data_IF_016210222767
#
_entry.id   IF_016210222767
#
_cell.length_a   1.000
_cell.length_b   1.000
_cell.length_c   1.000
_cell.angle_alpha   90.00
_cell.angle_beta   90.00
_cell.angle_gamma   90.00
#
_symmetry.space_group_name_H-M   'P 1'
#
loop_
_entity.id
_entity.type
_entity.pdbx_description
1 polymer ?
#
# COMPACT_ATOMS: atom_id res chain seq x y z
N UNK A 1 10.18 2.09 -12.26
CA UNK A 1 9.34 1.09 -11.53
C UNK A 1 7.95 0.80 -11.78
N UNK A 2 8.60 -1.21 -12.03
CA UNK A 2 6.99 -1.46 -12.87
C UNK A 2 6.58 -2.59 -11.89
N UNK A 3 5.00 -2.99 -12.28
CA UNK A 3 4.79 -3.68 -11.59
C UNK A 3 3.59 -5.05 -12.80
N UNK A 4 3.14 -5.93 -12.45
CA UNK A 4 2.42 -6.48 -13.59
C UNK A 4 1.30 -7.51 -12.31
N UNK A 5 0.14 -7.89 -12.16
CA UNK A 5 -0.65 -8.54 -11.38
C UNK A 5 -0.67 -9.76 -12.63
N UNK A 6 -0.23 -10.77 -11.52
CA UNK A 6 -0.32 -12.09 -12.20
C UNK A 6 -1.31 -12.84 -11.67
N UNK A 7 -1.92 -12.76 -11.05
CA UNK A 7 -3.13 -13.44 -10.24
C UNK A 7 -4.01 -12.27 -9.05
N UNK A 8 -5.27 -12.56 -8.99
CA UNK A 8 -5.83 -12.38 -8.30
C UNK A 8 -6.87 -13.31 -7.37
N UNK A 9 -7.42 -12.92 -6.61
CA UNK A 9 -8.82 -14.04 -6.07
C UNK A 9 -8.95 -13.42 -4.30
N UNK A 10 -10.45 -13.25 -4.37
CA UNK A 10 -10.97 -13.40 -2.84
C UNK A 10 -10.55 -14.73 -2.24
N UNK A 11 -10.27 -13.58 -1.28
CA UNK A 11 -10.60 -14.80 0.36
C UNK A 11 -11.34 -14.55 1.31
N UNK A 12 -11.81 -14.45 2.80
CA UNK A 12 -12.62 -14.09 3.64
C UNK A 12 -12.01 -12.85 3.80
N UNK A 13 -10.79 -11.99 4.10
CA UNK A 13 -10.24 -10.82 4.36
C UNK A 13 -10.12 -9.87 3.49
N UNK A 14 -10.05 -10.16 2.50
CA UNK A 14 -9.93 -9.42 1.53
C UNK A 14 -9.48 -10.21 -0.30
N UNK A 15 -8.94 -9.22 -1.17
CA UNK A 15 -7.68 -9.90 -2.22
C UNK A 15 -6.91 -10.19 -2.28
N UNK A 16 -6.31 -11.50 -2.52
CA UNK A 16 -5.26 -11.85 -2.65
C UNK A 16 -4.42 -11.45 -4.00
N UNK A 17 -3.60 -10.64 -3.68
CA UNK A 17 -2.82 -10.20 -5.53
C UNK A 17 -1.35 -11.36 -5.26
N UNK A 18 -1.07 -12.25 -6.66
CA UNK A 18 0.53 -12.41 -6.45
C UNK A 18 1.12 -10.82 -7.74
N UNK A 19 1.33 -10.61 -7.44
CA UNK A 19 2.13 -9.24 -8.50
C UNK A 19 3.62 -9.97 -8.58
N UNK A 20 4.44 -9.81 -9.47
CA UNK A 20 5.63 -9.09 -10.22
C UNK A 20 5.92 -8.08 -9.99
N UNK A 21 6.76 -7.49 -9.32
CA UNK A 21 7.78 -6.00 -9.50
C UNK A 21 8.83 -6.36 -9.52
N UNK A 22 9.89 -5.79 -10.82
CA UNK A 22 10.86 -6.38 -11.49
C UNK A 22 11.35 -7.90 -11.86
N UNK A 23 12.09 -8.27 -10.69
CA UNK A 23 12.10 -9.77 -10.83
C UNK A 23 11.78 -10.46 -9.77
N UNK A 24 11.12 -9.25 -9.05
CA UNK A 24 10.73 -10.50 -7.85
C UNK A 24 8.70 -10.67 -7.78
N UNK A 25 8.32 -11.79 -6.98
CA UNK A 25 7.21 -11.78 -7.10
C UNK A 25 7.07 -11.87 -5.75
N UNK A 26 5.43 -10.85 -4.89
CA UNK A 26 4.78 -10.70 -3.90
C UNK A 26 3.61 -11.25 -3.76
N UNK A 27 3.69 -11.05 -2.74
CA UNK A 27 1.81 -11.62 -2.07
C UNK A 27 1.67 -10.40 -1.41
N UNK A 28 0.17 -9.65 -2.17
CA UNK A 28 -0.19 -8.61 -0.88
C UNK A 28 -1.73 -8.84 -1.06
N UNK A 29 -2.29 -8.76 0.26
CA UNK A 29 -3.71 -9.10 0.73
C UNK A 29 -4.17 -7.34 0.54
N UNK A 30 -4.85 -7.10 -0.02
CA UNK A 30 -5.52 -5.87 0.38
C UNK A 30 -7.06 -6.27 0.98
N UNK A 31 -7.45 -5.81 2.39
CA UNK A 31 -8.36 -6.09 3.19
C UNK A 31 -9.28 -5.45 2.49
N UNK A 32 -10.74 -6.20 2.57
CA UNK A 32 -12.48 -5.27 2.35
C UNK A 32 -11.98 -3.84 2.89
N UNK A 33 -11.65 -3.65 4.18
CA UNK A 33 -11.77 -2.39 4.90
C UNK A 33 -10.78 -1.42 3.81
N UNK A 34 -9.51 -1.75 3.41
CA UNK A 34 -8.19 -0.85 2.28
C UNK A 34 -9.32 -0.52 1.09
N UNK A 35 -9.59 -1.91 0.46
CA UNK A 35 -10.80 -1.66 -0.55
C UNK A 35 -11.85 -0.76 -0.65
N UNK A 36 -12.08 -0.44 0.31
CA UNK A 36 -13.82 0.03 0.82
C UNK A 36 -12.84 1.60 0.60
N UNK A 37 -12.35 1.76 1.85
CA UNK A 37 -11.58 3.06 2.43
C UNK A 37 -11.07 3.71 0.77
N UNK A 38 -10.31 2.92 -0.26
CA UNK A 38 -9.32 3.47 -1.48
C UNK A 38 -10.59 3.57 -2.25
N UNK A 39 -12.24 3.10 -2.57
CA UNK A 39 -13.34 3.22 -3.58
C UNK A 39 -14.23 4.47 -3.07
N UNK A 40 -14.07 5.00 -1.92
CA UNK A 40 -14.46 5.79 -1.15
C UNK A 40 -13.92 7.40 -2.44
N UNK A 41 -12.86 6.81 -2.45
CA UNK A 41 -12.15 8.11 -3.07
C UNK A 41 -11.82 7.79 -4.71
N UNK A 42 -12.63 7.12 -5.10
CA UNK A 42 -12.48 6.30 -6.32
C UNK A 42 -10.91 5.99 -7.24
N UNK A 43 -10.20 5.72 -5.79
CA UNK A 43 -8.62 4.92 -6.09
C UNK A 43 -8.89 3.89 -6.15
N UNK A 44 -8.12 2.79 -7.39
CA UNK A 44 -8.54 1.54 -8.18
C UNK A 44 -7.55 0.94 -7.68
N UNK A 45 -7.82 -0.48 -7.75
CA UNK A 45 -6.52 -1.50 -6.85
C UNK A 45 -5.15 -1.32 -7.32
N UNK A 46 -5.44 -0.69 -9.14
CA UNK A 46 -4.23 -0.47 -9.39
C UNK A 46 -3.06 0.87 -8.81
N UNK A 47 -3.54 1.94 -8.90
CA UNK A 47 -3.71 3.16 -7.99
C UNK A 47 -2.96 2.45 -6.31
N UNK A 48 -3.40 1.74 -5.36
CA UNK A 48 -3.54 1.86 -4.39
C UNK A 48 -2.44 0.55 -4.38
N UNK A 49 -2.05 -0.82 -5.24
CA UNK A 49 -0.85 -1.45 -5.59
C UNK A 49 0.48 -0.45 -5.86
N UNK A 50 -0.07 0.58 -6.65
CA UNK A 50 1.09 1.88 -7.03
C UNK A 50 1.88 2.72 -5.72
N UNK A 51 0.71 2.95 -5.01
CA UNK A 51 0.90 3.65 -3.89
C UNK A 51 1.89 2.82 -2.84
N UNK A 52 1.48 1.44 -2.82
CA UNK A 52 1.96 0.57 -1.51
C UNK A 52 3.56 0.18 -2.36
N UNK A 53 3.57 0.12 -3.77
CA UNK A 53 5.08 -0.12 -4.19
C UNK A 53 6.01 0.85 -4.66
N UNK A 54 5.48 1.72 -4.89
CA UNK A 54 6.29 3.21 -5.58
C UNK A 54 5.75 3.97 -4.50
N UNK A 55 5.82 4.31 -2.92
CA UNK A 55 6.26 5.51 -2.39
C UNK A 55 6.83 6.47 -2.08
N UNK A 56 6.23 7.84 -1.95
CA UNK A 56 7.24 8.71 -1.75
C UNK A 56 8.21 8.46 -0.79
N UNK A 57 7.29 7.89 0.44
CA UNK A 57 8.06 7.91 1.91
C UNK A 57 7.33 6.99 2.31
N UNK A 58 7.88 5.73 3.26
CA UNK A 58 7.49 4.71 4.63
C UNK A 58 8.16 5.04 5.50
N UNK A 59 6.74 5.36 6.28
CA UNK A 59 6.97 6.03 7.98
C UNK A 59 6.71 4.57 8.62
N UNK A 60 7.27 4.61 10.15
CA UNK A 60 6.65 3.45 10.71
C UNK A 60 5.29 4.15 11.62
N UNK A 61 4.27 3.41 11.82
CA UNK A 61 3.09 2.92 12.35
C UNK A 61 3.22 2.06 13.91
N UNK A 62 1.80 2.80 14.67
CA UNK A 62 1.95 1.72 15.36
C UNK A 62 1.74 0.51 15.61
N UNK A 63 2.37 -0.28 16.62
CA UNK A 63 2.04 -2.41 16.51
C UNK A 63 2.77 -2.39 15.28
N UNK A 64 3.85 -2.26 14.63
CA UNK A 64 4.94 -2.87 13.69
C UNK A 64 4.07 -2.36 12.52
N UNK A 65 3.34 -1.95 12.26
CA UNK A 65 2.59 -1.38 10.67
C UNK A 65 4.34 -0.58 10.17
N UNK A 66 3.65 -0.26 9.06
CA UNK A 66 4.35 0.77 8.57
C UNK A 66 3.22 1.33 7.71
N UNK A 67 4.03 2.41 7.03
CA UNK A 67 2.60 3.46 6.35
C UNK A 67 3.40 3.88 5.32
N UNK A 68 2.95 3.20 3.80
CA UNK A 68 3.64 4.10 2.48
C UNK A 68 2.73 5.25 2.68
N UNK A 69 3.42 6.50 2.41
CA UNK A 69 2.92 7.89 1.98
C UNK A 69 3.00 8.27 0.20
N UNK A 70 2.50 8.59 -0.52
CA UNK A 70 2.02 9.17 -1.29
C UNK A 70 1.62 10.56 -2.24
N UNK A 71 2.06 11.25 -2.70
CA UNK A 71 1.48 13.00 -2.71
C UNK A 71 0.34 12.67 -3.49
N UNK A 72 -0.83 13.21 -3.48
CA UNK A 72 -1.61 13.27 -4.22
C UNK A 72 -2.04 14.89 -4.22
N UNK A 73 -1.32 15.49 -4.69
CA UNK A 73 -1.48 17.31 -4.96
C UNK A 73 -1.67 18.10 -3.65
N UNK A 74 -2.23 18.51 -2.90
CA UNK A 74 -2.39 19.06 -1.36
C UNK A 74 -2.49 18.11 -0.63
N UNK A 75 -2.67 16.80 -0.65
CA UNK A 75 -3.15 15.59 -0.14
C UNK A 75 -2.01 14.64 -0.12
N UNK A 76 -1.75 13.48 0.86
CA UNK A 76 -1.23 12.42 1.02
C UNK A 76 -1.93 11.35 1.08
N UNK A 77 -2.25 10.44 0.41
CA UNK A 77 -2.41 9.28 0.19
C UNK A 77 -1.24 8.14 1.24
N UNK A 78 -2.23 7.71 2.35
CA UNK A 78 -1.76 6.91 3.18
C UNK A 78 -2.06 5.31 3.19
N UNK A 79 -1.05 4.35 2.73
CA UNK A 79 -1.12 2.86 2.46
C UNK A 79 -0.98 2.59 4.03
N UNK A 80 -1.57 1.71 4.70
CA UNK A 80 -1.01 1.25 6.38
C UNK A 80 -1.43 -0.14 5.98
N UNK A 81 0.17 -0.95 6.02
CA UNK A 81 0.17 -2.38 5.73
C UNK A 81 1.41 -3.03 7.15
N UNK A 82 1.27 -4.27 7.25
CA UNK A 82 1.72 -5.12 7.79
C UNK A 82 2.63 -6.67 7.29
N UNK A 83 3.33 -6.82 7.96
CA UNK A 83 3.72 -8.58 7.14
C UNK A 83 3.44 -9.42 8.09
N UNK A 84 2.70 -10.39 7.68
CA UNK A 84 2.05 -11.97 8.31
C UNK A 84 2.61 -13.21 7.31
N UNK A 85 3.28 -13.56 7.70
CA UNK A 85 3.49 -15.34 6.88
C UNK A 85 4.50 -14.69 5.41
N UNK A 86 4.81 -13.64 5.44
CA UNK A 86 5.39 -13.52 4.63
C UNK A 86 4.38 -12.62 3.11
N UNK A 87 3.39 -12.46 3.47
CA UNK A 87 2.32 -11.43 2.82
C UNK A 87 2.43 -10.30 2.99
N UNK A 88 2.14 -9.15 2.54
CA UNK A 88 1.99 -7.83 2.71
C UNK A 88 0.62 -7.87 2.96
N UNK A 89 0.09 -7.02 4.30
CA UNK A 89 -1.09 -7.19 4.40
C UNK A 89 -2.01 -5.48 4.46
N UNK A 90 -2.24 -4.89 3.74
CA UNK A 90 -3.02 -3.49 3.30
C UNK A 90 -3.99 -3.22 4.12
N UNK A 91 -3.94 -2.85 5.52
CA UNK A 91 -5.09 -3.01 6.81
C UNK A 91 -6.10 -2.15 6.30
N UNK A 92 -5.60 -0.63 5.56
CA UNK A 92 -6.77 0.63 5.39
C UNK A 92 -6.32 1.76 4.38
N UNK A 93 -6.86 1.89 3.56
CA UNK A 93 -6.13 3.77 2.81
C UNK A 93 -6.82 4.12 3.75
N UNK A 94 -6.71 5.79 3.67
CA UNK A 94 -6.69 7.05 3.68
C UNK A 94 -6.45 7.88 3.30
N UNK A 95 -6.86 8.77 3.42
CA UNK A 95 -6.26 10.81 2.74
C UNK A 95 -5.67 11.42 3.41
N UNK A 96 -4.60 11.86 3.94
CA UNK A 96 -4.75 13.44 4.87
C UNK A 96 -4.07 14.33 4.09
N UNK A 97 -4.00 15.52 4.96
CA UNK A 97 -3.09 16.85 4.08
C UNK A 97 -1.41 16.54 4.49
N UNK A 98 -0.84 16.96 3.13
CA UNK A 98 0.82 16.76 3.32
C UNK A 98 1.29 17.19 5.15
N UNK A 99 0.59 18.45 4.77
CA UNK A 99 1.76 19.35 6.31
C UNK A 99 1.13 18.32 7.45
N UNK A 100 0.38 17.80 7.66
CA UNK A 100 0.42 17.05 8.91
C UNK A 100 1.20 15.66 9.06
N UNK A 101 1.72 14.99 7.64
CA UNK A 101 2.47 13.54 7.86
C UNK A 101 3.66 13.43 7.19
N UNK A 102 3.94 14.14 6.30
CA UNK A 102 4.91 14.42 5.24
C UNK A 102 6.82 14.21 5.74
N UNK A 103 7.09 13.49 5.92
CA UNK A 103 8.32 13.88 6.78
C UNK A 103 10.09 13.72 5.43
N UNK A 104 9.57 13.89 4.36
CA UNK A 104 10.44 14.76 3.11
C UNK A 104 11.01 13.43 3.05
N UNK A 105 10.56 12.06 2.40
CA UNK A 105 11.21 10.70 1.45
C UNK A 105 11.64 10.04 2.96
N UNK A 106 11.59 9.69 4.08
CA UNK A 106 12.26 8.49 4.83
C UNK A 106 11.77 7.11 4.25
N UNK A 107 12.74 6.39 4.45
CA UNK A 107 11.99 5.18 3.93
C UNK A 107 12.20 3.90 5.50
N UNK A 108 11.48 4.00 6.02
CA UNK A 108 11.86 2.49 7.13
C UNK A 108 11.35 1.62 6.63
N UNK A 109 10.71 1.19 5.66
CA UNK A 109 10.72 -0.27 5.16
C UNK A 109 10.97 0.14 3.43
N UNK A 110 11.19 -1.03 2.68
CA UNK A 110 11.66 -1.02 1.51
C UNK A 110 10.76 -2.86 0.42
N UNK A 111 9.17 -2.57 0.36
CA UNK A 111 8.70 -4.05 0.02
C UNK A 111 9.58 -4.04 -1.24
N UNK A 112 10.20 -3.33 -1.76
CA UNK A 112 10.77 -3.60 -2.80
C UNK A 112 12.92 -3.28 -2.63
N UNK A 113 13.52 -3.96 -2.66
CA UNK A 113 15.11 -3.17 -2.49
C UNK A 113 15.60 -1.72 -3.79
#
# INVERSE_FOLDING_TARGET
MWFEILRSRNVPRGELFEIKANEKVIRVLFTWHALDGAGDYDISTNELLNFLIHPEEVVRGHANRFIADSRLNHHLTRVVYEYENGIIIVITFYISHVDRYFRGGIYEDKILP
#
